data_IF_382809775592
#
_entry.id   IF_382809775592
#
_cell.length_a   1.000
_cell.length_b   1.000
_cell.length_c   1.000
_cell.angle_alpha   90.00
_cell.angle_beta   90.00
_cell.angle_gamma   90.00
#
_symmetry.space_group_name_H-M   'P 1'
#
loop_
_entity.id
_entity.type
_entity.pdbx_description
1 polymer ?
#
# COMPACT_ATOMS: atom_id res chain seq x y z
N UNK A 1 4.47 -1.55 16.31
CA UNK A 1 3.04 -0.63 15.72
C UNK A 1 3.27 -0.31 13.89
N UNK A 2 4.54 -0.61 13.37
CA UNK A 2 3.91 -0.02 12.06
C UNK A 2 3.44 -1.07 10.82
N UNK A 3 3.05 -2.51 11.34
CA UNK A 3 2.53 -3.37 10.47
C UNK A 3 0.84 -2.66 10.68
N UNK A 4 0.67 -3.00 12.34
CA UNK A 4 -0.59 -2.29 12.55
C UNK A 4 -0.85 -1.07 11.84
N UNK A 5 -0.45 -0.22 11.89
CA UNK A 5 -0.30 1.00 10.78
C UNK A 5 -0.80 1.00 9.30
N UNK A 6 0.27 0.04 8.85
CA UNK A 6 -0.04 -0.86 7.32
C UNK A 6 -1.58 -1.44 6.91
N UNK A 7 -2.20 -2.26 7.92
CA UNK A 7 -2.98 -2.94 8.23
C UNK A 7 -4.00 -1.59 8.02
N UNK A 8 -4.13 -0.72 9.21
CA UNK A 8 -5.22 -0.33 9.52
C UNK A 8 -5.10 1.22 8.02
N UNK A 9 -4.21 1.46 7.56
CA UNK A 9 -4.57 1.99 5.82
C UNK A 9 -5.37 1.15 5.13
N UNK A 10 -4.59 -0.33 4.86
CA UNK A 10 -5.80 -1.16 3.92
C UNK A 10 -7.04 -1.54 4.19
N UNK A 11 -7.61 -1.10 5.94
CA UNK A 11 -8.87 -1.28 5.95
C UNK A 11 -9.43 0.36 6.03
N UNK A 12 -8.82 1.35 5.92
CA UNK A 12 -9.23 2.52 5.07
C UNK A 12 -10.10 2.36 4.07
N UNK A 13 -9.12 1.80 2.97
CA UNK A 13 -9.40 1.49 1.81
C UNK A 13 -8.81 0.28 1.13
N UNK A 14 -10.54 -0.68 1.43
CA UNK A 14 -10.12 -2.16 1.38
C UNK A 14 -9.90 -2.45 0.49
N UNK A 15 -9.71 -1.55 -1.04
CA UNK A 15 -9.81 -1.92 -2.47
C UNK A 15 -8.59 -2.12 -2.42
N UNK A 16 -7.50 -1.52 -1.81
CA UNK A 16 -6.19 -1.23 -2.23
C UNK A 16 -5.25 -2.85 -1.63
N UNK A 17 -4.05 -3.45 -2.07
CA UNK A 17 -3.82 -4.47 -1.68
C UNK A 17 -2.84 -4.06 -1.05
N UNK A 18 -2.01 -2.96 -1.46
CA UNK A 18 -0.88 -2.34 -0.88
C UNK A 18 -0.96 -0.63 -0.58
N UNK A 19 -0.66 -0.30 0.33
CA UNK A 19 -0.39 1.34 0.69
C UNK A 19 0.69 1.85 1.29
N UNK A 20 1.48 2.35 0.47
CA UNK A 20 2.73 3.75 0.46
C UNK A 20 2.58 4.70 0.37
N UNK A 21 3.28 6.02 1.84
CA UNK A 21 2.95 7.42 1.85
C UNK A 21 4.06 7.61 1.36
N UNK A 22 3.96 8.90 0.64
CA UNK A 22 4.94 9.79 0.91
C UNK A 22 4.94 11.45 1.20
N UNK A 23 5.73 12.38 1.10
CA UNK A 23 5.33 13.55 1.43
C UNK A 23 4.23 13.41 2.61
N UNK A 24 4.79 12.72 3.86
CA UNK A 24 4.13 12.73 5.16
C UNK A 24 2.86 12.53 4.96
N UNK A 25 2.51 11.75 3.99
CA UNK A 25 1.13 11.23 3.81
C UNK A 25 0.16 11.85 2.89
N UNK A 26 0.72 12.88 2.45
CA UNK A 26 0.39 13.41 1.14
C UNK A 26 -0.08 12.99 -0.40
N UNK A 27 0.77 12.23 -0.77
CA UNK A 27 0.93 11.10 -1.49
C UNK A 27 0.80 9.81 -0.99
N UNK A 28 -0.14 9.25 -1.72
CA UNK A 28 0.04 7.55 -1.23
C UNK A 28 -0.11 6.69 -2.74
N UNK A 29 1.02 5.87 -2.64
CA UNK A 29 0.97 4.83 -3.89
C UNK A 29 0.25 3.98 -3.25
N UNK A 30 -0.73 3.19 -4.19
CA UNK A 30 -1.45 2.19 -4.13
C UNK A 30 -1.63 1.29 -5.24
N UNK A 31 -1.26 -0.23 -4.71
CA UNK A 31 -1.92 -1.01 -5.65
C UNK A 31 -2.88 -1.91 -5.41
N UNK A 32 -3.18 -2.24 -6.85
CA UNK A 32 -4.91 -2.39 -6.77
C UNK A 32 -4.66 -3.58 -7.79
N UNK A 33 -5.42 -5.08 -7.28
CA UNK A 33 -5.22 -5.83 -9.22
C UNK A 33 -6.99 -4.96 -9.34
N UNK A 34 -6.89 -5.14 -11.33
CA UNK A 34 -7.70 -5.07 -11.71
C UNK A 34 -8.75 -5.84 -12.58
N UNK A 35 -10.00 -5.62 -11.83
CA UNK A 35 -11.44 -6.68 -12.01
C UNK A 35 -12.19 -6.32 -12.89
N UNK A 36 -12.70 -7.70 -13.21
CA UNK A 36 -13.58 -7.13 -14.63
C UNK A 36 -14.82 -6.50 -14.18
N UNK A 37 -15.26 -5.90 -12.96
CA UNK A 37 -16.47 -5.06 -12.91
C UNK A 37 -15.79 -3.48 -12.58
N UNK A 38 -14.41 -3.56 -12.97
CA UNK A 38 -13.94 -1.61 -13.05
C UNK A 38 -14.16 -1.44 -14.23
N UNK A 39 -14.43 -2.32 -15.23
CA UNK A 39 -14.66 -1.70 -17.00
C UNK A 39 -13.24 -0.95 -17.54
N UNK A 40 -12.02 -1.48 -16.96
CA UNK A 40 -10.84 -0.82 -17.71
C UNK A 40 -10.05 -1.84 -18.71
N UNK A 41 -10.95 -3.32 -18.75
CA UNK A 41 -9.94 -4.15 -19.82
C UNK A 41 -10.00 -3.52 -21.19
N UNK A 42 -8.77 -3.18 -21.50
CA UNK A 42 -8.40 -3.10 -23.35
C UNK A 42 -8.79 -1.76 -23.19
N UNK A 43 -8.82 -1.06 -21.85
CA UNK A 43 -8.57 0.38 -21.72
C UNK A 43 -7.02 0.99 -21.95
N UNK A 44 -6.55 2.14 -22.53
CA UNK A 44 -5.64 2.43 -22.53
C UNK A 44 -5.32 3.68 -21.25
N UNK A 45 -4.12 3.95 -20.84
CA UNK A 45 -4.23 4.63 -19.39
C UNK A 45 -4.47 6.15 -20.25
N UNK A 46 -4.48 6.60 -20.85
CA UNK A 46 -4.78 7.67 -20.99
C UNK A 46 -6.19 7.83 -21.67
N UNK A 47 -7.10 6.76 -22.29
CA UNK A 47 -8.41 6.81 -22.42
C UNK A 47 -9.02 6.85 -20.94
N UNK A 48 -9.02 6.15 -19.67
CA UNK A 48 -9.10 6.05 -18.51
C UNK A 48 -8.77 7.05 -17.77
N UNK A 49 -7.89 8.05 -17.80
CA UNK A 49 -7.64 9.44 -17.13
C UNK A 49 -8.69 10.46 -18.06
N UNK A 50 -8.65 10.20 -19.37
CA UNK A 50 -9.63 11.47 -20.02
C UNK A 50 -11.40 10.81 -19.63
N UNK A 51 -11.54 9.59 -19.32
CA UNK A 51 -12.94 9.05 -19.22
C UNK A 51 -13.36 9.60 -17.88
N UNK A 52 -12.36 9.14 -16.71
CA UNK A 52 -12.54 9.39 -15.08
C UNK A 52 -12.13 10.59 -14.80
N UNK A 53 -11.50 11.05 -15.15
CA UNK A 53 -11.51 13.02 -15.22
C UNK A 53 -10.90 12.57 -13.71
N UNK A 54 -9.88 12.20 -13.83
CA UNK A 54 -9.28 12.09 -11.92
C UNK A 54 -7.84 12.29 -12.02
N UNK A 55 -7.50 12.94 -11.19
CA UNK A 55 -5.75 13.38 -11.08
C UNK A 55 -5.43 12.15 -10.72
N UNK A 56 -5.19 11.39 -11.31
CA UNK A 56 -4.34 9.96 -10.88
C UNK A 56 -3.25 9.69 -11.86
N UNK A 57 -1.93 8.99 -11.52
CA UNK A 57 -0.85 8.78 -12.13
C UNK A 57 -0.44 7.17 -11.95
N UNK A 58 -0.67 6.58 -13.16
CA UNK A 58 -0.19 5.59 -13.19
C UNK A 58 1.34 5.37 -13.58
N UNK A 59 1.37 4.54 -12.31
CA UNK A 59 2.96 4.88 -12.10
C UNK A 59 3.65 3.57 -12.54
N UNK A 60 3.00 2.09 -12.33
CA UNK A 60 3.51 0.74 -12.59
C UNK A 60 2.52 -0.68 -12.74
N UNK A 61 2.72 -1.07 -13.34
CA UNK A 61 1.88 -2.49 -13.94
C UNK A 61 2.65 -3.77 -13.83
N UNK A 62 2.10 -4.56 -13.32
CA UNK A 62 2.54 -5.64 -13.44
C UNK A 62 1.56 -6.70 -14.23
N UNK A 63 1.85 -7.50 -15.11
CA UNK A 63 1.03 -8.62 -16.21
C UNK A 63 1.74 -9.66 -16.79
N UNK A 64 1.49 -10.69 -15.74
CA UNK A 64 2.13 -12.27 -16.08
C UNK A 64 3.37 -11.86 -15.47
N UNK A 65 3.78 -11.43 -14.55
CA UNK A 65 5.30 -11.49 -13.74
C UNK A 65 6.02 -10.79 -14.68
N UNK A 66 5.67 -9.48 -15.42
CA UNK A 66 6.21 -8.53 -16.00
C UNK A 66 6.26 -7.39 -15.48
N UNK A 67 7.00 -6.67 -15.17
CA UNK A 67 7.08 -5.29 -14.40
C UNK A 67 7.27 -4.04 -15.62
N UNK A 68 6.67 -2.95 -15.81
CA UNK A 68 6.47 -2.21 -16.97
C UNK A 68 6.25 -0.91 -16.08
N UNK A 69 6.72 0.51 -16.57
CA UNK A 69 6.22 1.75 -16.47
C UNK A 69 5.49 1.96 -16.71
N UNK A 70 4.65 2.67 -17.49
CA UNK A 70 3.72 3.10 -18.70
C UNK A 70 3.66 3.65 -18.76
N UNK A 71 3.67 3.91 -20.42
CA UNK A 71 2.94 5.45 -20.93
C UNK A 71 1.59 5.53 -21.39
N UNK A 72 1.20 6.60 -21.66
CA UNK A 72 -0.06 6.22 -22.08
C UNK A 72 -0.40 6.16 -22.74
N UNK A 73 -0.07 5.21 -23.94
CA UNK A 73 -0.63 4.22 -24.77
C UNK A 73 -0.42 2.60 -24.17
N UNK A 74 -0.09 2.57 -22.77
CA UNK A 74 -0.05 1.51 -22.10
C UNK A 74 -1.77 0.81 -22.06
N UNK A 75 -2.08 -0.56 -22.22
CA UNK A 75 -3.08 -0.79 -22.25
C UNK A 75 -3.13 -1.79 -21.43
N UNK A 76 -4.90 -1.79 -20.61
CA UNK A 76 -4.56 -2.18 -18.87
C UNK A 76 -5.44 -3.75 -19.30
N UNK A 77 -4.97 -4.51 -18.65
CA UNK A 77 -5.85 -5.92 -18.49
C UNK A 77 -6.64 -6.55 -17.30
N UNK A 78 -7.68 -7.08 -17.25
CA UNK A 78 -8.08 -7.65 -15.86
C UNK A 78 -7.23 -9.00 -15.74
N UNK A 79 -6.90 -8.85 -13.83
CA UNK A 79 -6.01 -9.54 -13.32
C UNK A 79 -4.53 -9.15 -13.59
N UNK A 80 -4.38 -7.55 -14.29
CA UNK A 80 -3.14 -6.90 -14.12
C UNK A 80 -3.33 -5.83 -12.49
N UNK A 81 -1.83 -6.08 -11.72
CA UNK A 81 -1.51 -5.61 -10.71
C UNK A 81 -1.32 -4.55 -11.37
N UNK A 82 -1.85 -3.21 -10.56
CA UNK A 82 -1.59 -1.55 -11.14
C UNK A 82 -1.43 -1.18 -10.16
N UNK A 83 -0.33 -0.42 -9.87
CA UNK A 83 0.11 0.92 -9.10
C UNK A 83 -0.07 2.40 -9.11
N UNK A 84 -0.39 3.07 -8.46
CA UNK A 84 -1.09 4.61 -8.73
C UNK A 84 -0.89 5.71 -7.58
N UNK A 85 -0.18 6.32 -8.35
CA UNK A 85 0.22 7.76 -7.59
C UNK A 85 -0.92 8.59 -7.36
N UNK A 86 -1.39 8.75 -6.04
CA UNK A 86 -1.94 9.89 -6.00
C UNK A 86 -2.34 10.49 -4.66
N UNK A 87 -3.23 11.86 -4.13
CA UNK A 87 -2.97 12.27 -3.37
C UNK A 87 -4.46 11.11 -2.44
N UNK A 88 -4.82 11.55 -1.45
CA UNK A 88 -5.81 10.14 -0.82
C UNK A 88 -7.35 10.80 -1.28
N UNK A 89 -7.36 12.44 -1.10
CA UNK A 89 -8.60 12.44 -2.35
C UNK A 89 -8.97 12.35 -3.43
N UNK A 90 -7.63 12.53 -4.58
CA UNK A 90 -7.65 11.77 -5.92
C UNK A 90 -8.18 10.28 -5.36
N UNK A 91 -7.08 9.86 -5.00
CA UNK A 91 -7.20 8.14 -4.75
C UNK A 91 -8.57 7.59 -4.52
N UNK A 92 -9.55 8.16 -3.65
CA UNK A 92 -10.87 7.57 -3.33
C UNK A 92 -11.95 8.04 -4.18
N UNK A 93 -11.46 9.21 -5.43
CA UNK A 93 -12.24 9.96 -6.17
C UNK A 93 -11.96 8.76 -7.45
N UNK A 94 -11.02 8.41 -7.41
CA UNK A 94 -10.54 7.29 -8.27
C UNK A 94 -11.23 6.21 -8.63
N UNK A 95 -11.15 5.73 -7.23
CA UNK A 95 -11.70 3.89 -6.56
C UNK A 95 -12.97 4.35 -6.83
N UNK A 96 -14.15 5.15 -6.32
CA UNK A 96 -15.46 5.53 -6.59
C UNK A 96 -15.64 5.76 -7.67
N UNK A 97 -15.54 5.92 -9.32
CA UNK A 97 -15.64 6.25 -10.42
C UNK A 97 -15.04 4.81 -10.79
N UNK A 98 -14.23 3.82 -10.77
CA UNK A 98 -14.20 2.61 -11.31
C UNK A 98 -15.30 1.66 -10.33
N UNK A 99 -16.25 1.82 -9.70
CA UNK A 99 -17.36 1.23 -8.78
C UNK A 99 -17.10 0.42 -8.02
N UNK A 100 -15.38 0.60 -7.18
CA UNK A 100 -15.25 0.72 -5.86
C UNK A 100 -15.55 1.26 -4.63
N UNK A 101 -16.27 0.29 -3.99
CA UNK A 101 -16.79 0.98 -2.28
C UNK A 101 -15.42 1.44 -2.20
N UNK A 102 -15.01 2.84 -1.82
CA UNK A 102 -14.72 3.61 -1.03
C UNK A 102 -15.28 3.69 0.37
N UNK A 103 -15.31 3.48 1.18
CA UNK A 103 -15.98 3.46 2.58
C UNK A 103 -14.78 2.83 3.18
N UNK A 104 -14.50 3.46 4.50
CA UNK A 104 -13.53 2.16 5.21
C UNK A 104 -14.59 1.18 5.93
N UNK A 105 -13.69 0.31 6.22
CA UNK A 105 -14.80 -0.69 6.65
C UNK A 105 -15.52 -0.35 7.81
N UNK A 106 -16.74 -1.42 8.57
CA UNK A 106 -17.23 -0.49 9.87
C UNK A 106 -16.76 -1.59 10.96
N UNK A 107 -16.69 -2.85 10.61
CA UNK A 107 -16.20 -3.30 11.77
C UNK A 107 -15.08 -5.07 11.14
N UNK A 108 -14.50 -5.01 12.17
CA UNK A 108 -13.30 -5.64 11.61
C UNK A 108 -13.29 -6.99 12.52
N UNK A 109 -12.81 -8.55 12.71
CA UNK A 109 -12.86 -9.49 13.15
C UNK A 109 -11.37 -9.51 13.15
N UNK A 110 -10.28 -9.28 14.50
CA UNK A 110 -8.95 -10.11 14.26
C UNK A 110 -8.89 -11.02 15.02
N UNK A 111 -7.95 -12.15 14.67
CA UNK A 111 -7.72 -13.65 15.33
C UNK A 111 -6.15 -13.66 15.75
N UNK A 112 -5.85 -13.50 17.53
CA UNK A 112 -5.11 -13.10 17.71
C UNK A 112 -4.98 -11.95 18.38
N UNK A 113 -4.62 -12.09 19.71
CA UNK A 113 -4.61 -10.90 20.67
C UNK A 113 -2.96 -10.47 20.33
N UNK A 114 -2.28 -10.34 19.92
CA UNK A 114 -0.87 -10.03 20.36
C UNK A 114 -0.52 -8.81 20.47
N UNK A 115 0.56 -8.00 19.88
CA UNK A 115 0.69 -6.74 20.00
C UNK A 115 0.25 -5.79 18.95
N UNK A 116 0.81 -6.62 18.22
CA UNK A 116 0.07 -6.30 16.89
C UNK A 116 -1.16 -5.99 16.70
N UNK A 117 -2.12 -6.76 17.20
CA UNK A 117 -3.29 -6.70 17.22
C UNK A 117 -3.77 -5.91 18.27
N UNK A 118 -3.41 -5.13 19.50
CA UNK A 118 -3.16 -4.22 20.30
C UNK A 118 -3.50 -3.02 19.67
N UNK A 119 -2.51 -2.62 19.00
CA UNK A 119 -2.07 -1.47 18.40
C UNK A 119 -2.99 -0.43 16.66
N UNK A 120 -2.73 -2.49 16.42
CA UNK A 120 -4.30 -1.90 15.04
C UNK A 120 -5.68 -1.80 15.95
N UNK A 121 -6.00 -2.84 16.99
CA UNK A 121 -7.48 -2.02 17.28
C UNK A 121 -7.43 -0.59 18.01
N UNK A 122 -6.45 -0.09 18.71
CA UNK A 122 -6.27 0.83 18.83
C UNK A 122 -6.82 1.86 17.86
N UNK A 123 -6.29 1.93 17.05
CA UNK A 123 -5.83 2.33 15.49
C UNK A 123 -7.42 2.85 14.95
N UNK A 124 -7.84 1.17 14.63
CA UNK A 124 -9.33 1.13 14.24
C UNK A 124 -10.46 1.39 15.08
N UNK A 125 -10.39 1.37 16.71
CA UNK A 125 -11.39 2.28 17.51
C UNK A 125 -11.20 3.80 17.46
N UNK A 126 -9.95 4.32 17.04
CA UNK A 126 -9.86 6.13 16.68
C UNK A 126 -10.09 6.49 15.59
N UNK A 127 -10.75 5.11 14.65
CA UNK A 127 -11.45 5.12 13.13
C UNK A 127 -12.57 5.38 13.03
N UNK A 128 -13.35 5.21 14.59
CA UNK A 128 -14.62 4.56 14.80
C UNK A 128 -15.04 3.27 14.27
N UNK A 129 -14.24 2.43 13.81
CA UNK A 129 -14.63 1.13 13.35
C UNK A 129 -14.80 -0.10 14.28
N UNK A 130 -15.39 -0.61 14.65
CA UNK A 130 -15.96 -1.72 15.31
C UNK A 130 -15.27 -2.60 15.65
N UNK A 131 -14.66 -3.10 16.50
CA UNK A 131 -13.36 -4.07 16.77
C UNK A 131 -13.63 -5.46 17.92
N UNK A 132 -13.82 -6.65 17.07
CA UNK A 132 -13.72 -8.26 18.38
C UNK A 132 -12.46 -8.61 17.81
N UNK A 133 -11.67 -9.38 19.07
CA UNK A 133 -10.12 -9.98 19.04
C UNK A 133 -10.63 -11.28 19.66
N UNK A 134 -10.31 -12.05 18.72
CA UNK A 134 -10.49 -13.70 19.08
C UNK A 134 -9.09 -14.08 19.40
N UNK A 135 -9.18 -14.30 20.93
CA UNK A 135 -7.70 -15.03 22.05
C UNK A 135 -8.07 -16.34 22.87
N UNK A 136 -6.61 -17.45 22.72
CA UNK A 136 -7.09 -18.64 23.30
C UNK A 136 -6.75 -17.86 24.33
N UNK A 137 -6.07 -17.00 24.76
CA UNK A 137 -5.08 -17.47 26.00
C UNK A 137 -5.95 -16.01 27.16
N UNK A 138 -6.19 -17.06 28.32
CA UNK A 138 -7.09 -16.04 29.00
C UNK A 138 -6.49 -14.79 29.48
N UNK A 139 -5.54 -14.62 30.21
CA UNK A 139 -5.12 -13.80 31.06
C UNK A 139 -4.57 -13.05 29.91
N UNK A 140 -4.25 -12.75 28.49
CA UNK A 140 -4.27 -11.91 27.80
C UNK A 140 -5.35 -11.32 26.81
N UNK A 141 -6.60 -12.50 27.31
CA UNK A 141 -7.80 -11.57 27.29
C UNK A 141 -8.27 -10.13 28.21
N UNK A 142 -7.96 -10.93 29.24
CA UNK A 142 -8.19 -10.05 30.22
C UNK A 142 -7.25 -8.57 30.21
N UNK A 143 -6.20 -8.52 29.75
CA UNK A 143 -5.30 -7.67 29.84
C UNK A 143 -5.72 -6.91 28.50
N UNK A 144 -6.26 -7.27 27.09
CA UNK A 144 -6.67 -6.28 26.04
C UNK A 144 -8.29 -5.58 26.96
N UNK A 145 -9.22 -6.31 27.99
CA UNK A 145 -10.44 -6.11 28.11
C UNK A 145 -9.83 -4.37 29.30
N UNK A 146 -8.93 -4.61 29.60
CA UNK A 146 -8.84 -3.16 30.92
C UNK A 146 -7.53 -2.49 29.36
N UNK A 147 -7.08 -2.87 28.44
CA UNK A 147 -6.58 -1.94 28.03
C UNK A 147 -7.14 -0.88 26.47
N UNK A 148 -8.17 -2.00 25.86
CA UNK A 148 -9.23 -1.75 25.15
C UNK A 148 -10.59 -1.75 25.59
N UNK A 149 -11.33 -0.84 26.43
CA UNK A 149 -12.68 -1.07 26.92
C UNK A 149 -13.67 -1.01 25.50
N UNK A 150 -13.37 -0.57 24.35
CA UNK A 150 -14.29 0.09 23.43
C UNK A 150 -14.44 -1.20 22.66
N UNK A 151 -13.02 -2.62 22.50
CA UNK A 151 -13.19 -3.81 21.58
C UNK A 151 -14.08 -4.76 22.28
N UNK A 152 -14.82 -5.76 21.67
CA UNK A 152 -15.10 -6.94 22.08
C UNK A 152 -13.94 -7.95 21.88
N UNK A 153 -13.84 -8.42 23.34
CA UNK A 153 -12.41 -9.46 23.39
C UNK A 153 -13.01 -10.80 24.00
N UNK A 154 -12.69 -11.72 23.09
CA UNK A 154 -13.23 -12.94 23.11
C UNK A 154 -12.24 -13.80 23.43
N UNK A 155 -12.74 -14.80 24.21
CA UNK A 155 -11.76 -16.02 24.65
C UNK A 155 -12.17 -17.01 24.11
N UNK A 156 -11.20 -17.42 23.44
CA UNK A 156 -11.54 -18.69 22.26
C UNK A 156 -10.48 -18.94 21.41
N UNK A 157 -10.92 -19.86 20.72
CA UNK A 157 -9.83 -20.71 19.76
C UNK A 157 -10.24 -20.15 18.32
N UNK A 158 -9.62 -18.95 17.49
CA UNK A 158 -9.67 -18.36 16.37
C UNK A 158 -9.97 -20.23 15.41
N UNK A 159 -9.37 -20.96 15.32
CA UNK A 159 -9.28 -22.05 14.53
C UNK A 159 -11.14 -22.70 14.39
N UNK A 160 -11.68 -22.59 15.54
CA UNK A 160 -12.74 -23.39 15.44
C UNK A 160 -13.72 -22.75 14.44
N UNK A 161 -14.46 -22.52 13.60
CA UNK A 161 -15.29 -22.42 12.66
C UNK A 161 -16.67 -22.36 13.47
N UNK A 162 -16.73 -22.58 14.34
CA UNK A 162 -18.52 -22.56 14.59
C UNK A 162 -18.05 -21.15 15.67
N UNK A 163 -17.31 -20.59 16.00
CA UNK A 163 -16.95 -20.27 17.00
C UNK A 163 -16.91 -18.62 16.22
N UNK A 164 -16.00 -18.83 15.08
CA UNK A 164 -15.57 -17.57 13.66
C UNK A 164 -17.20 -16.77 13.20
N UNK A 165 -17.96 -17.96 12.79
CA UNK A 165 -19.60 -18.09 12.43
C UNK A 165 -20.76 -17.13 13.61
N UNK A 166 -20.50 -17.61 15.00
CA UNK A 166 -21.49 -16.95 16.27
C UNK A 166 -20.97 -15.54 16.48
N UNK A 167 -19.52 -15.04 15.80
CA UNK A 167 -18.93 -14.09 16.52
C UNK A 167 -19.23 -13.17 15.05
N UNK A 168 -19.81 -13.53 13.84
CA UNK A 168 -20.52 -12.91 12.37
C UNK A 168 -19.53 -13.06 11.32
N UNK A 169 -18.41 -13.80 11.28
CA UNK A 169 -17.69 -13.64 10.14
C UNK A 169 -18.13 -13.38 8.68
N UNK A 170 -19.61 -13.57 8.50
CA UNK A 170 -20.15 -13.56 7.18
C UNK A 170 -20.79 -12.45 7.09
N UNK A 171 -21.32 -11.27 8.19
CA UNK A 171 -21.35 -10.12 7.78
C UNK A 171 -20.60 -9.56 8.31
N UNK A 172 -18.74 -9.36 8.36
CA UNK A 172 -17.32 -9.24 8.80
C UNK A 172 -17.68 -7.99 7.85
N UNK A 173 -16.89 -6.82 7.53
CA UNK A 173 -16.65 -6.37 6.47
C UNK A 173 -14.86 -6.32 6.58
N UNK A 174 -14.07 -6.56 7.31
CA UNK A 174 -12.81 -7.11 7.97
C UNK A 174 -12.73 -7.70 8.39
N UNK A 175 -11.48 -9.06 7.87
CA UNK A 175 -11.47 -10.00 8.58
C UNK A 175 -9.29 -10.28 8.93
N UNK A 176 -8.87 -10.20 9.90
CA UNK A 176 -7.56 -9.85 10.76
C UNK A 176 -7.07 -11.42 10.61
N UNK A 177 -5.98 -11.93 10.24
CA UNK A 177 -5.57 -13.25 11.02
C UNK A 177 -3.81 -12.60 11.45
N UNK A 178 -3.71 -12.78 13.21
CA UNK A 178 -2.33 -12.14 13.51
C UNK A 178 -1.82 -13.20 14.37
N UNK A 179 -2.36 -14.67 14.04
CA UNK A 179 -1.71 -15.45 14.93
C UNK A 179 -0.18 -15.60 15.01
N UNK A 180 0.45 -16.30 15.53
CA UNK A 180 2.01 -16.60 15.69
C UNK A 180 2.41 -17.61 14.76
N UNK A 181 0.99 -18.30 14.15
CA UNK A 181 1.67 -19.60 13.05
C UNK A 181 1.43 -19.16 11.78
N UNK A 182 1.95 -18.91 10.76
CA UNK A 182 1.62 -18.38 9.23
C UNK A 182 0.98 -19.34 8.61
N UNK A 183 0.80 -20.39 8.91
CA UNK A 183 -0.01 -21.45 7.94
C UNK A 183 -1.42 -21.41 8.08
N UNK A 184 -1.61 -20.82 9.85
CA UNK A 184 -2.95 -20.77 10.24
C UNK A 184 -3.10 -19.36 9.87
N UNK A 185 -2.72 -18.34 9.73
CA UNK A 185 -2.96 -17.47 9.42
C UNK A 185 -3.32 -17.00 7.93
N UNK A 186 -2.99 -17.97 7.43
CA UNK A 186 -2.80 -18.46 5.34
C UNK A 186 -4.42 -19.04 5.60
N UNK A 187 -4.52 -20.18 6.21
CA UNK A 187 -6.10 -21.11 6.16
C UNK A 187 -7.43 -20.20 6.55
N UNK A 188 -7.10 -19.50 7.71
CA UNK A 188 -8.01 -18.69 8.32
C UNK A 188 -8.77 -17.74 7.35
N UNK A 189 -7.42 -16.64 6.72
CA UNK A 189 -7.89 -16.17 5.48
C UNK A 189 -8.40 -16.68 4.50
N UNK A 190 -7.73 -18.05 3.49
CA UNK A 190 -9.25 -18.86 2.92
C UNK A 190 -10.17 -18.77 3.15
N UNK A 191 -10.56 -19.39 5.00
CA UNK A 191 -11.75 -19.78 5.29
C UNK A 191 -12.65 -18.87 5.05
N UNK A 192 -11.98 -17.64 5.33
CA UNK A 192 -13.09 -16.40 5.67
C UNK A 192 -13.45 -15.90 4.06
N UNK A 193 -12.90 -16.20 3.49
CA UNK A 193 -13.02 -15.93 1.87
C UNK A 193 -14.43 -16.64 1.31
N UNK A 194 -14.24 -17.77 1.82
CA UNK A 194 -15.00 -18.77 1.30
C UNK A 194 -16.79 -18.62 2.04
N UNK A 195 -16.61 -17.85 3.03
CA UNK A 195 -17.97 -17.21 3.90
C UNK A 195 -18.02 -16.07 3.76
N UNK A 196 -17.23 -14.84 3.36
CA UNK A 196 -17.59 -13.19 3.57
C UNK A 196 -17.03 -12.76 2.49
N UNK A 197 -17.35 -11.28 1.69
CA UNK A 197 -17.09 -11.04 1.24
C UNK A 197 -16.01 -9.16 1.86
N UNK A 198 -15.68 -10.06 2.80
CA UNK A 198 -14.25 -8.98 3.97
C UNK A 198 -13.16 -8.81 3.34
N UNK A 199 -12.97 -7.34 3.60
CA UNK A 199 -11.16 -7.33 3.56
C UNK A 199 -10.77 -8.12 4.42
N UNK A 200 -9.54 -9.00 3.40
CA UNK A 200 -8.71 -9.91 4.25
C UNK A 200 -7.13 -9.21 4.34
N UNK A 201 -6.72 -9.39 5.68
CA UNK A 201 -5.55 -9.07 5.67
C UNK A 201 -4.87 -10.67 6.85
N UNK A 202 -3.94 -11.10 6.06
CA UNK A 202 -2.81 -12.21 6.77
C UNK A 202 -1.46 -11.70 7.22
N UNK A 203 -1.09 -12.26 8.24
CA UNK A 203 0.45 -11.89 8.60
C UNK A 203 1.05 -13.61 8.59
N UNK A 204 2.10 -12.80 7.45
CA UNK A 204 3.67 -14.11 7.36
C UNK A 204 4.60 -13.74 8.46
N UNK A 205 5.40 -14.17 8.47
CA UNK A 205 6.89 -14.08 9.37
C UNK A 205 7.61 -15.10 8.39
N UNK A 206 7.33 -15.99 8.06
CA UNK A 206 8.31 -16.67 7.07
C UNK A 206 8.60 -16.53 5.92
N UNK A 207 9.34 -16.40 4.88
CA UNK A 207 9.67 -15.75 3.77
C UNK A 207 9.59 -17.04 2.64
N UNK A 208 9.56 -18.07 3.34
CA UNK A 208 9.99 -19.48 2.21
C UNK A 208 8.76 -19.77 0.99
N UNK A 209 7.66 -19.31 1.04
CA UNK A 209 6.44 -19.81 0.59
C UNK A 209 6.09 -18.56 -0.08
N UNK A 210 6.30 -16.83 -0.47
CA UNK A 210 5.66 -16.03 -0.57
C UNK A 210 5.10 -16.10 -2.09
N UNK A 211 6.10 -16.57 -3.25
CA UNK A 211 5.47 -17.01 -4.40
C UNK A 211 4.52 -18.27 -4.22
N UNK A 212 3.98 -19.11 -3.64
CA UNK A 212 3.06 -19.99 -3.00
C UNK A 212 1.24 -19.23 -2.39
N UNK A 213 1.83 -18.32 -1.44
CA UNK A 213 0.59 -16.98 -1.06
C UNK A 213 0.32 -16.10 -2.14
N UNK A 214 1.07 -15.94 -2.24
CA UNK A 214 0.77 -14.97 -3.53
C UNK A 214 -0.04 -15.27 -4.89
N UNK A 215 0.06 -16.70 -5.02
CA UNK A 215 -1.09 -17.20 -5.91
C UNK A 215 -2.43 -17.61 -5.42
N UNK A 216 -2.40 -17.85 -4.00
CA UNK A 216 -3.60 -17.92 -2.88
C UNK A 216 -4.66 -17.02 -3.00
N UNK A 217 -4.42 -15.81 -3.42
CA UNK A 217 -5.50 -14.87 -3.66
C UNK A 217 -5.86 -14.33 -2.44
N UNK A 218 -5.40 -14.64 -1.22
CA UNK A 218 -5.76 -14.76 0.21
C UNK A 218 -6.33 -13.02 0.82
N UNK A 219 -6.13 -11.71 -0.52
CA UNK A 219 -6.32 -10.49 0.44
C UNK A 219 -4.95 -10.02 0.19
N UNK A 220 -4.94 -9.08 1.45
CA UNK A 220 -3.79 -8.45 1.58
C UNK A 220 -2.45 -9.12 2.70
N UNK A 221 -1.66 -9.49 2.39
CA UNK A 221 -0.17 -9.84 3.40
C UNK A 221 0.30 -9.11 3.80
N UNK A 222 0.96 -9.35 4.82
CA UNK A 222 1.61 -8.43 6.00
C UNK A 222 2.53 -9.23 6.82
N UNK A 223 4.10 -8.78 5.68
CA UNK A 223 5.11 -9.21 6.53
C UNK A 223 6.05 -8.20 7.40
N UNK A 224 5.87 -8.66 8.20
CA UNK A 224 6.39 -7.19 9.96
C UNK A 224 7.68 -7.57 9.67
N UNK A 225 8.37 -8.35 9.19
CA UNK A 225 10.10 -8.35 9.14
C UNK A 225 10.15 -7.36 7.77
N UNK A 226 9.47 -7.66 6.89
CA UNK A 226 10.27 -6.88 5.54
C UNK A 226 9.99 -5.09 6.10
N UNK A 227 8.64 -4.71 6.44
CA UNK A 227 7.94 -3.49 6.90
C UNK A 227 9.12 -2.77 7.94
N UNK A 228 9.77 -3.75 8.64
CA UNK A 228 10.53 -3.28 9.68
C UNK A 228 11.88 -3.12 8.95
N UNK A 229 12.74 -3.59 8.56
CA UNK A 229 13.88 -4.23 7.24
C UNK A 229 13.61 -2.53 6.54
N UNK A 230 12.60 -2.47 5.84
CA UNK A 230 12.54 -0.81 5.08
C UNK A 230 12.48 0.29 5.93
N UNK A 231 11.69 0.18 6.88
CA UNK A 231 11.80 1.43 7.83
C UNK A 231 13.34 1.58 8.40
N UNK A 232 14.46 0.50 8.89
CA UNK A 232 15.65 0.70 8.84
C UNK A 232 16.33 1.04 7.75
N UNK A 233 15.95 0.71 6.55
CA UNK A 233 16.55 1.14 5.27
C UNK A 233 16.31 2.84 5.33
N UNK A 234 15.07 2.69 4.95
CA UNK A 234 14.63 4.11 5.24
C UNK A 234 15.25 5.35 6.19
N UNK A 235 15.50 4.74 7.48
CA UNK A 235 16.20 5.76 8.28
C UNK A 235 17.72 5.80 8.28
N UNK A 236 18.18 4.59 7.71
CA UNK A 236 20.20 4.57 7.68
C UNK A 236 20.13 5.71 5.99
N UNK A 237 19.50 5.44 5.05
CA UNK A 237 19.34 6.34 4.02
C UNK A 237 19.03 7.95 4.36
N UNK A 238 18.15 8.24 5.41
CA UNK A 238 18.18 9.54 5.86
C UNK A 238 19.56 9.88 6.51
N UNK A 239 19.75 8.93 7.33
CA UNK A 239 21.05 9.74 7.78
C UNK A 239 22.32 9.94 7.09
N UNK A 240 22.39 8.87 5.75
CA UNK A 240 23.18 8.78 4.70
C UNK A 240 23.19 10.18 4.21
N UNK A 241 21.97 10.48 3.49
CA UNK A 241 21.40 12.12 3.11
C UNK A 241 22.30 13.38 3.33
N UNK A 242 23.24 12.82 5.18
CA UNK A 242 23.65 13.98 5.64
C UNK A 242 24.96 14.07 4.75
N UNK A 243 25.22 12.50 4.50
CA UNK A 243 26.74 12.80 3.87
C UNK A 243 27.26 12.78 2.31
N UNK A 244 25.74 13.58 1.01
CA UNK A 244 25.32 13.66 0.22
C UNK A 244 24.63 12.81 -0.80
N UNK A 245 23.38 12.02 -0.13
CA UNK A 245 22.63 11.59 -1.32
C UNK A 245 21.48 12.27 -0.71
N UNK A 246 20.55 12.68 -1.55
CA UNK A 246 19.27 13.12 -2.12
C UNK A 246 18.07 12.42 -1.60
N UNK A 247 18.12 10.91 -1.47
CA UNK A 247 16.81 10.31 -1.48
C UNK A 247 16.29 10.41 0.15
N UNK A 248 15.24 10.74 0.45
CA UNK A 248 14.54 10.92 1.62
C UNK A 248 13.39 9.94 2.06
N UNK A 249 13.14 9.55 0.59
CA UNK A 249 12.34 7.69 1.13
C UNK A 249 12.19 7.34 0.21
N UNK A 250 12.07 5.77 0.32
CA UNK A 250 12.14 4.78 -0.77
C UNK A 250 11.29 3.48 -0.31
N UNK A 251 10.43 2.98 -1.09
CA UNK A 251 9.63 1.94 -0.99
C UNK A 251 10.12 0.96 -2.64
N UNK A 252 10.23 -0.57 -2.26
CA UNK A 252 10.20 -1.32 -3.44
C UNK A 252 8.74 -1.77 -3.65
N UNK A 253 8.26 -1.61 -5.06
CA UNK A 253 7.17 -1.88 -5.03
C UNK A 253 6.99 -3.14 -6.43
N UNK A 254 6.05 -3.88 -6.41
CA UNK A 254 6.39 -4.65 -7.19
C UNK A 254 7.05 -6.04 -6.99
N UNK A 255 6.74 -6.71 -5.52
CA UNK A 255 8.18 -7.39 -5.09
C UNK A 255 9.42 -7.19 -5.56
N UNK A 256 9.98 -6.20 -5.18
CA UNK A 256 10.97 -5.62 -5.41
C UNK A 256 11.96 -5.44 -6.88
N UNK A 257 10.86 -5.75 -7.92
CA UNK A 257 11.08 -5.36 -9.46
C UNK A 257 11.16 -3.74 -10.16
N UNK A 258 10.22 -3.06 -9.12
CA UNK A 258 10.39 -1.49 -9.29
C UNK A 258 11.12 -0.48 -7.59
N UNK A 259 11.19 0.57 -7.91
CA UNK A 259 11.27 1.11 -7.04
C UNK A 259 10.39 2.79 -7.00
N UNK A 260 10.28 3.34 -5.82
CA UNK A 260 9.31 4.86 -5.56
C UNK A 260 10.22 5.04 -4.66
N UNK A 261 11.19 6.59 -5.30
CA UNK A 261 11.77 7.50 -4.39
C UNK A 261 11.59 8.57 -4.49
N UNK A 262 11.62 9.11 -2.88
CA UNK A 262 11.13 10.76 -2.91
C UNK A 262 12.96 11.39 -2.94
N UNK A 263 12.79 12.19 -3.77
CA UNK A 263 14.31 13.12 -3.65
C UNK A 263 13.95 14.69 -2.92
N UNK A 264 14.81 15.03 -2.19
CA UNK A 264 14.98 16.43 -1.55
C UNK A 264 15.61 17.10 -2.40
N UNK A 265 15.61 18.30 -3.71
CA UNK A 265 16.39 19.02 -4.19
C UNK A 265 16.83 20.20 -3.34
N UNK A 266 17.92 19.63 -2.90
CA UNK A 266 18.90 20.76 -2.04
C UNK A 266 19.48 21.91 -2.44
N UNK A 267 20.54 21.09 -3.71
CA UNK A 267 21.36 22.17 -4.67
C UNK A 267 20.89 22.47 -6.35
N UNK A 268 21.48 23.36 -6.62
CA UNK A 268 21.49 23.70 -8.20
C UNK A 268 21.86 22.49 -9.02
N UNK A 269 20.96 21.62 -8.92
CA UNK A 269 21.39 20.11 -9.83
C UNK A 269 21.19 20.06 -11.21
N UNK A 270 21.66 19.68 -12.30
CA UNK A 270 21.57 19.88 -13.89
C UNK A 270 20.18 19.67 -13.95
N UNK A 271 19.34 19.07 -13.42
CA UNK A 271 17.49 19.07 -13.37
C UNK A 271 16.80 20.16 -13.36
N UNK A 272 17.42 21.41 -12.26
CA UNK A 272 16.51 22.55 -12.00
C UNK A 272 16.54 23.34 -13.11
N UNK A 273 15.16 23.53 -13.03
CA UNK A 273 14.75 24.81 -14.47
C UNK A 273 14.85 24.15 -14.91
N UNK A 274 14.93 22.90 -15.89
CA UNK A 274 14.55 22.78 -17.20
C UNK A 274 13.11 21.92 -17.39
N UNK A 275 12.50 22.12 -18.49
CA UNK A 275 11.01 21.36 -18.64
C UNK A 275 11.54 19.73 -18.44
N UNK A 276 10.86 19.24 -18.06
CA UNK A 276 11.07 17.47 -17.86
C UNK A 276 10.52 17.07 -19.54
N UNK A 277 10.25 17.70 -20.45
CA UNK A 277 10.38 17.33 -21.58
C UNK A 277 11.26 17.35 -22.22
N UNK A 278 12.12 18.22 -21.76
CA UNK A 278 13.54 18.74 -22.14
C UNK A 278 15.21 17.73 -21.77
N UNK A 279 14.57 17.27 -20.51
CA UNK A 279 15.53 16.13 -19.63
C UNK A 279 15.57 14.65 -20.35
N UNK A 280 16.84 14.29 -21.05
CA UNK A 280 17.24 13.35 -21.84
C UNK A 280 17.14 12.29 -19.91
N UNK A 281 15.54 11.78 -19.60
CA UNK A 281 15.21 10.53 -18.58
C UNK A 281 15.58 9.41 -19.63
N UNK A 282 16.12 8.18 -18.38
CA UNK A 282 16.35 7.25 -18.64
C UNK A 282 15.14 6.53 -18.87
N UNK A 283 15.33 5.20 -19.57
CA UNK A 283 14.12 4.61 -19.97
C UNK A 283 13.47 3.74 -18.64
N UNK A 284 12.21 3.50 -18.50
CA UNK A 284 11.62 2.74 -17.42
C UNK A 284 11.76 3.53 -16.28
N UNK A 285 11.63 4.87 -16.11
CA UNK A 285 11.55 5.90 -15.40
C UNK A 285 10.33 6.98 -15.90
N UNK A 286 9.87 7.16 -14.47
CA UNK A 286 8.52 8.34 -14.55
C UNK A 286 8.66 9.34 -13.21
N UNK A 287 8.43 10.67 -13.62
CA UNK A 287 8.32 11.76 -12.54
C UNK A 287 7.15 11.23 -12.19
N UNK A 288 7.40 11.07 -10.66
CA UNK A 288 5.33 10.89 -10.52
C UNK A 288 4.86 12.04 -10.13
N UNK A 289 5.81 12.25 -8.75
CA UNK A 289 4.58 13.90 -8.13
C UNK A 289 6.14 14.88 -8.32
N UNK A 290 5.83 16.37 -8.09
CA UNK A 290 6.31 17.36 -7.70
C UNK A 290 5.62 17.88 -6.44
N UNK A 291 6.43 17.95 -5.35
CA UNK A 291 5.77 19.28 -4.36
C UNK A 291 6.74 20.21 -4.20
N UNK A 292 6.04 21.03 -4.36
CA UNK A 292 7.13 22.69 -4.18
C UNK A 292 5.75 23.60 -2.67
N UNK A 293 6.43 23.64 -1.98
CA UNK A 293 6.46 24.51 -1.01
C UNK A 293 4.86 23.84 -0.56
N UNK A 294 4.84 22.15 -0.38
CA UNK A 294 3.52 21.83 -0.02
C UNK A 294 2.02 21.47 -0.74
N UNK A 295 2.58 22.39 -2.07
CA UNK A 295 1.65 21.74 -3.25
C UNK A 295 1.94 20.54 -4.27
N UNK A 296 1.68 19.88 -3.59
CA UNK A 296 1.53 18.09 -4.69
C UNK A 296 0.93 18.45 -5.77
N UNK A 297 1.78 18.17 -6.62
CA UNK A 297 0.84 18.02 -8.28
C UNK A 297 1.49 16.65 -8.65
N UNK A 298 1.06 16.53 -9.96
CA UNK A 298 1.08 15.06 -11.04
C UNK A 298 2.14 16.52 -12.13
N UNK A 299 3.74 16.21 -12.30
CA UNK A 299 3.95 16.63 -13.16
C UNK A 299 3.69 16.55 -14.60
N UNK A 300 3.55 17.71 -15.93
CA UNK A 300 3.81 17.57 -16.88
C UNK A 300 4.92 17.77 -17.69
N UNK A 301 5.04 17.94 -18.85
CA UNK A 301 6.12 17.76 -19.68
C UNK A 301 7.14 19.08 -19.72
N UNK A 302 5.71 20.31 -19.60
CA UNK A 302 6.15 21.86 -19.28
C UNK A 302 6.46 22.57 -17.72
N UNK A 303 6.71 21.35 -16.71
CA UNK A 303 6.87 21.60 -15.50
C UNK A 303 8.16 21.64 -15.14
N UNK A 304 8.81 21.89 -14.36
CA UNK A 304 10.13 22.13 -13.68
C UNK A 304 10.16 22.10 -12.61
N UNK A 305 11.53 21.31 -12.40
CA UNK A 305 11.73 21.05 -10.57
C UNK A 305 12.69 22.18 -10.54
N UNK A 306 12.25 22.80 -9.37
CA UNK A 306 12.98 23.82 -8.42
C UNK A 306 13.94 23.34 -7.08
N UNK A 307 14.80 24.17 -6.93
CA UNK A 307 15.78 24.25 -5.60
C UNK A 307 14.33 24.17 -4.32
N UNK A 308 14.39 23.37 -3.08
CA UNK A 308 13.67 23.22 -2.08
C UNK A 308 12.17 22.04 -2.32
N UNK A 309 12.09 22.04 -3.45
CA UNK A 309 11.29 20.69 -4.00
C UNK A 309 11.50 19.20 -3.79
N UNK A 310 10.29 18.52 -3.47
CA UNK A 310 10.19 17.06 -3.04
C UNK A 310 9.92 16.28 -4.59
N UNK A 311 10.70 15.18 -5.24
CA UNK A 311 9.86 14.64 -6.04
C UNK A 311 9.78 13.31 -6.29
N UNK A 312 8.96 12.52 -6.67
CA UNK A 312 8.83 10.87 -6.62
C UNK A 312 9.04 10.87 -7.91
N UNK A 313 10.14 9.77 -8.21
CA UNK A 313 10.74 8.92 -9.02
C UNK A 313 10.05 7.75 -8.53
N UNK A 314 9.50 7.34 -9.79
CA UNK A 314 9.15 5.58 -9.96
C UNK A 314 10.40 5.02 -10.98
N UNK A 315 10.73 3.99 -11.20
CA UNK A 315 11.73 3.37 -11.86
C UNK A 315 11.80 2.00 -11.36
N UNK A 316 12.32 1.52 -12.65
CA UNK A 316 12.79 -0.49 -12.38
C UNK A 316 14.38 -0.40 -12.16
N UNK A 317 15.02 0.64 -12.54
CA UNK A 317 16.62 1.09 -11.77
C UNK A 317 16.60 0.95 -10.69
N UNK A 318 17.81 -0.08 -10.01
CA UNK A 318 17.63 -0.04 -8.87
C UNK A 318 19.21 0.37 -8.44
N UNK A 319 18.73 1.57 -7.05
CA UNK A 319 20.12 2.00 -6.05
C UNK A 319 20.39 3.57 -6.96
N UNK A 320 19.22 3.88 -7.08
CA UNK A 320 19.77 5.70 -7.30
C UNK A 320 20.04 6.40 -6.10
N UNK A 321 20.65 7.24 -6.28
CA UNK A 321 21.37 8.01 -4.80
C UNK A 321 20.94 9.34 -4.52
N UNK A 322 20.87 10.02 -6.05
CA UNK A 322 20.77 11.66 -6.44
C UNK A 322 19.52 11.58 -7.31
N UNK A 323 19.22 13.21 -7.46
CA UNK A 323 18.20 13.22 -8.78
C UNK A 323 19.20 13.13 -10.16
N UNK A 324 20.07 13.19 -10.11
CA UNK A 324 20.56 13.39 -11.47
C UNK A 324 20.94 11.61 -12.20
N UNK A 325 20.88 10.80 -11.03
CA UNK A 325 20.69 9.78 -11.63
C UNK A 325 19.72 9.42 -12.25
N UNK A 326 18.29 10.24 -12.44
CA UNK A 326 17.19 9.65 -13.64
C UNK A 326 17.97 10.36 -14.90
N UNK A 327 18.82 10.62 -15.20
CA UNK A 327 19.49 11.33 -16.48
C UNK A 327 20.64 9.74 -17.27
N UNK A 328 19.83 9.89 -18.56
CA UNK A 328 20.53 9.01 -19.53
C UNK A 328 22.59 9.81 -19.31
N UNK A 329 23.19 8.71 -19.47
CA UNK A 329 24.63 9.23 -19.30
C UNK A 329 24.97 9.42 -20.57
#
# INVERSE_FOLDING_TARGET
LAAAQEISRLLRFPSAIKIDTFSRGRVELLKFKVLPEFGLDGMTISRITETLKCDVLFCAVESRDQVSIPGGNHMIHNGDNVSILASPVNAAAFFKKIGLKTHQVKNAIIVGGGTISYYLAKALLDMNISVKIIEQNTARCETLSDLLPSATIINGDGTNRSLLMEEGLPQTEAFVSLTNLDEENVFLALFAKTISNAKLVAKVNRLAFDDVIDNLDIGSVIYPKYITSDRILQYVRAMQNSIGSNVETLYHILDNKAEALEFAIRDNSPVVGIPLSELNLRQNLLVGYLNHNGVVKIPRGHDTIQVGDTVIIVTTHKGLRDITDILEK
#
